data_IF_543394462529
#
_entry.id   IF_543394462529
#
_cell.length_a   1.000
_cell.length_b   1.000
_cell.length_c   1.000
_cell.angle_alpha   90.00
_cell.angle_beta   90.00
_cell.angle_gamma   90.00
#
_symmetry.space_group_name_H-M   'P 1'
#
loop_
_entity.id
_entity.type
_entity.pdbx_description
1 polymer ?
#
# COMPACT_ATOMS: atom_id res chain seq x y z
N UNK A 1 -0.36 -14.90 -14.45
CA UNK A 1 0.16 -13.43 -13.43
C UNK A 1 -0.03 -12.29 -13.82
N UNK A 2 -0.80 -11.21 -13.32
CA UNK A 2 -1.21 -10.33 -13.85
C UNK A 2 0.40 -9.37 -14.37
N UNK A 3 0.48 -8.74 -15.45
CA UNK A 3 2.45 -8.51 -15.72
C UNK A 3 2.56 -7.24 -15.08
N UNK A 4 2.29 -6.66 -14.25
CA UNK A 4 2.59 -5.40 -13.35
C UNK A 4 3.94 -6.44 -12.09
N UNK A 5 4.04 -7.62 -12.34
CA UNK A 5 4.35 -8.80 -11.75
C UNK A 5 5.75 -8.72 -12.44
N UNK A 6 5.98 -8.49 -14.06
CA UNK A 6 6.84 -8.78 -14.35
C UNK A 6 8.42 -7.69 -14.73
N UNK A 7 8.05 -6.98 -14.03
CA UNK A 7 9.29 -6.13 -14.18
C UNK A 7 9.90 -5.49 -12.71
N UNK A 8 9.54 -6.15 -11.71
CA UNK A 8 10.58 -6.77 -10.36
C UNK A 8 10.46 -5.64 -9.28
N UNK A 9 10.10 -4.25 -9.92
CA UNK A 9 10.45 -3.66 -8.99
C UNK A 9 9.15 -2.76 -8.02
N UNK A 10 8.85 -3.00 -6.28
CA UNK A 10 8.09 -2.35 -5.94
C UNK A 10 8.30 -1.63 -5.03
N UNK A 11 8.13 -0.38 -4.98
CA UNK A 11 7.94 0.48 -4.37
C UNK A 11 7.29 0.49 -2.72
N UNK A 12 8.08 0.51 -1.86
CA UNK A 12 7.13 0.50 -0.53
C UNK A 12 7.27 2.04 0.25
N UNK A 13 6.37 2.40 0.90
CA UNK A 13 6.44 3.75 1.49
C UNK A 13 5.90 3.13 2.76
N UNK A 14 6.67 3.52 4.52
CA UNK A 14 5.99 3.57 5.21
C UNK A 14 5.13 4.67 5.39
N UNK A 15 3.88 4.65 6.18
CA UNK A 15 3.01 5.73 6.18
C UNK A 15 2.85 5.59 8.09
N UNK A 16 2.20 6.95 8.05
CA UNK A 16 1.81 7.02 9.63
C UNK A 16 -0.04 6.71 9.76
N UNK A 17 -0.76 6.99 8.56
CA UNK A 17 -2.33 6.77 8.66
C UNK A 17 -2.39 6.22 6.95
N UNK A 18 -2.25 4.88 6.89
CA UNK A 18 -3.04 3.53 6.10
C UNK A 18 -4.31 4.54 5.42
N UNK A 19 -4.98 4.55 5.81
CA UNK A 19 -6.23 4.80 4.89
C UNK A 19 -6.28 6.55 4.77
N UNK A 20 -5.68 7.41 5.36
CA UNK A 20 -5.29 8.31 4.73
C UNK A 20 -4.40 8.34 3.64
N UNK A 21 -3.49 7.90 3.69
CA UNK A 21 -2.20 7.88 2.65
C UNK A 21 -2.96 7.05 0.92
N UNK A 22 -4.24 6.03 1.46
CA UNK A 22 -4.94 5.19 0.43
C UNK A 22 -5.83 6.43 -0.22
N UNK A 23 -6.73 7.00 0.62
CA UNK A 23 -7.66 7.78 0.09
C UNK A 23 -7.21 9.05 -0.55
N UNK A 24 -5.76 9.43 -0.16
CA UNK A 24 -5.32 10.76 -0.92
C UNK A 24 -4.47 10.24 -2.46
N UNK A 25 -3.78 9.05 -2.41
CA UNK A 25 -3.61 8.56 -4.00
C UNK A 25 -4.52 8.23 -4.80
N UNK A 26 -5.88 7.42 -4.13
CA UNK A 26 -7.20 7.39 -5.26
C UNK A 26 -7.85 8.31 -5.26
N UNK A 27 -7.97 9.77 -4.57
CA UNK A 27 -8.29 11.49 -5.25
C UNK A 27 -7.30 11.38 -5.98
N UNK A 28 -6.07 11.06 -5.99
CA UNK A 28 -4.83 11.51 -7.10
C UNK A 28 -5.49 10.12 -8.12
N UNK A 29 -6.15 9.48 -8.46
CA UNK A 29 -6.88 8.70 -9.72
C UNK A 29 -5.40 7.32 -9.65
N UNK A 30 -5.16 7.09 -8.20
CA UNK A 30 -4.63 5.23 -8.61
C UNK A 30 -5.85 4.54 -8.26
N UNK A 31 -5.35 3.29 -8.45
CA UNK A 31 -6.35 2.35 -7.90
C UNK A 31 -5.44 0.97 -6.89
N UNK A 32 -6.29 0.65 -6.00
CA UNK A 32 -5.98 -0.19 -5.58
C UNK A 32 -6.20 -1.64 -6.17
N UNK A 33 -5.06 -2.30 -5.83
CA UNK A 33 -4.70 -3.75 -6.39
C UNK A 33 -5.15 -4.55 -5.22
N UNK A 34 -4.79 -4.24 -4.08
CA UNK A 34 -4.62 -5.21 -2.85
C UNK A 34 -4.72 -4.37 -1.79
N UNK A 35 -5.63 -5.38 -0.55
CA UNK A 35 -5.54 -4.39 1.12
C UNK A 35 -5.50 -5.27 1.85
N UNK A 36 -4.22 -5.52 2.67
CA UNK A 36 -3.87 -6.38 3.90
C UNK A 36 -4.41 -5.55 4.97
N UNK A 37 -5.54 -6.24 5.86
CA UNK A 37 -5.63 -5.69 6.96
C UNK A 37 -4.62 -6.05 7.90
N UNK A 38 -4.87 -7.26 7.88
CA UNK A 38 -3.59 -7.84 8.99
C UNK A 38 -2.07 -8.53 8.47
N UNK A 39 -1.40 -7.91 8.00
CA UNK A 39 -0.02 -8.64 7.87
C UNK A 39 0.14 -9.33 9.06
N UNK A 40 1.25 -10.68 8.86
CA UNK A 40 2.11 -11.46 10.35
C UNK A 40 3.00 -10.23 10.96
N UNK A 41 3.26 -9.28 10.79
CA UNK A 41 4.35 -8.21 11.11
C UNK A 41 3.56 -7.21 11.87
N UNK A 42 2.72 -7.43 11.98
CA UNK A 42 1.56 -6.31 12.65
C UNK A 42 1.71 -4.57 11.48
N UNK A 43 1.41 -5.22 10.72
CA UNK A 43 1.05 -4.04 9.43
C UNK A 43 0.13 -3.83 9.22
N UNK A 44 -0.70 -2.70 8.49
CA UNK A 44 -1.46 -2.78 7.82
C UNK A 44 -1.08 -2.64 6.44
N UNK A 45 -0.91 -2.94 5.37
CA UNK A 45 -0.27 -2.74 3.72
C UNK A 45 -1.45 -3.00 2.67
N UNK A 46 -1.33 -1.61 1.83
CA UNK A 46 -1.56 -1.47 0.36
C UNK A 46 -1.04 -1.46 -0.85
N UNK A 47 -1.48 -2.20 -1.97
CA UNK A 47 -0.73 -2.13 -3.02
C UNK A 47 -1.57 -1.12 -3.93
N UNK A 48 -1.39 0.04 -4.81
CA UNK A 48 -2.12 0.72 -5.57
C UNK A 48 -0.83 0.66 -7.14
N UNK A 49 -1.74 0.58 -8.10
CA UNK A 49 -1.38 1.39 -9.54
C UNK A 49 -1.72 3.05 -9.63
N UNK A 50 -0.51 3.27 -9.66
CA UNK A 50 -0.34 5.08 -10.03
C UNK A 50 -1.01 4.70 -11.75
N UNK A 51 -1.20 6.17 -11.87
CA UNK A 51 -2.01 6.49 -13.24
C UNK A 51 -1.05 6.41 -14.74
N UNK A 52 0.33 6.60 -14.05
CA UNK A 52 1.64 6.04 -14.68
C UNK A 52 1.68 4.87 -14.98
N UNK A 53 0.83 3.42 -14.87
CA UNK A 53 1.22 2.41 -14.35
C UNK A 53 1.87 2.02 -13.49
N UNK A 54 2.84 2.22 -13.13
CA UNK A 54 3.82 1.93 -11.84
C UNK A 54 2.63 1.23 -10.70
N UNK A 55 3.61 0.86 -9.68
CA UNK A 55 2.71 -0.20 -8.43
C UNK A 55 3.64 0.67 -7.50
N UNK A 56 2.92 1.14 -6.29
CA UNK A 56 3.56 1.50 -5.01
C UNK A 56 2.67 0.74 -4.11
N UNK A 57 3.18 0.38 -3.04
CA UNK A 57 2.93 -0.16 -1.60
C UNK A 57 2.79 0.93 -0.43
N UNK A 58 2.24 0.68 0.29
CA UNK A 58 1.81 1.63 1.52
C UNK A 58 2.13 0.65 2.44
N UNK A 59 2.70 0.85 4.22
CA UNK A 59 3.03 -0.23 4.94
C UNK A 59 2.94 0.89 6.18
N UNK A 60 1.72 0.19 7.10
CA UNK A 60 1.37 1.47 8.66
C UNK A 60 1.71 0.03 9.44
N UNK A 61 2.87 0.78 10.58
CA UNK A 61 2.98 -0.43 11.73
C UNK A 61 1.82 0.02 12.66
N UNK A 62 1.07 -0.95 12.78
CA UNK A 62 0.03 -1.39 14.02
C UNK A 62 0.69 -0.59 15.07
N UNK A 63 0.31 0.73 15.83
CA UNK A 63 1.05 0.88 17.38
C UNK A 63 0.16 -0.46 18.01
N UNK A 64 1.27 -1.12 18.65
CA UNK A 64 1.06 -1.97 19.85
C UNK A 64 0.20 -1.04 20.74
N UNK A 65 -0.53 -1.28 21.21
CA UNK A 65 -1.09 -0.54 22.60
C UNK A 65 0.03 -1.34 23.72
N UNK A 66 0.53 0.29 24.07
CA UNK A 66 1.23 -0.32 25.58
C UNK A 66 0.11 -0.18 25.98
N UNK A 67 -0.10 -1.68 26.74
CA UNK A 67 -0.86 -1.61 28.40
C UNK A 67 0.14 -1.05 29.14
#
# INVERSE_FOLDING_TARGET
>A
MPDYLKSGVLITLTVEDLDQAVQVAIQNGAKVLFFFSNDPNDYGACHLRLKNGMVMGFLQRRKTAME
#
